data_IF_665217480213
#
_entry.id   IF_665217480213
#
_cell.length_a   1.000
_cell.length_b   1.000
_cell.length_c   1.000
_cell.angle_alpha   90.00
_cell.angle_beta   90.00
_cell.angle_gamma   90.00
#
_symmetry.space_group_name_H-M   'P 1'
#
loop_
_entity.id
_entity.type
_entity.pdbx_description
1 polymer ?
#
# COMPACT_ATOMS: atom_id res chain seq x y z
N UNK A 1 22.79 46.50 -9.00
CA UNK A 1 22.57 45.73 -9.94
C UNK A 1 21.51 45.23 -10.59
N UNK A 2 20.93 45.58 -12.06
CA UNK A 2 20.03 44.93 -12.42
C UNK A 2 20.61 43.86 -13.48
N UNK A 3 20.62 42.41 -12.58
CA UNK A 3 21.01 41.22 -13.23
C UNK A 3 20.12 41.42 -14.57
N UNK A 4 20.89 41.29 -15.46
CA UNK A 4 20.29 41.46 -17.24
C UNK A 4 19.86 39.98 -17.05
N UNK A 5 18.97 39.27 -17.48
CA UNK A 5 18.96 37.61 -17.83
C UNK A 5 19.66 37.21 -19.13
N UNK A 6 20.57 36.27 -18.60
CA UNK A 6 21.87 36.34 -19.99
C UNK A 6 21.16 35.41 -20.75
N UNK A 7 20.01 34.76 -20.97
CA UNK A 7 19.42 34.02 -21.98
C UNK A 7 18.21 34.98 -22.44
N UNK A 8 17.79 35.80 -22.68
CA UNK A 8 16.90 36.85 -23.08
C UNK A 8 17.69 37.77 -23.87
N UNK A 9 19.17 37.84 -23.58
CA UNK A 9 19.87 38.86 -24.43
C UNK A 9 20.53 37.41 -25.89
N UNK A 10 20.42 36.64 -25.88
CA UNK A 10 20.75 35.60 -26.49
C UNK A 10 19.63 35.22 -27.66
N UNK A 11 18.29 35.45 -27.44
CA UNK A 11 17.23 35.86 -27.83
C UNK A 11 16.20 33.85 -27.34
N UNK A 12 16.51 33.52 -26.48
CA UNK A 12 16.57 32.30 -26.04
C UNK A 12 15.38 32.52 -25.01
N UNK A 13 14.00 32.25 -24.78
CA UNK A 13 12.96 31.87 -24.44
C UNK A 13 12.96 31.14 -23.18
N UNK A 14 12.55 31.31 -21.81
CA UNK A 14 12.51 30.31 -20.98
C UNK A 14 11.46 28.90 -21.73
N UNK A 15 11.45 27.62 -21.09
CA UNK A 15 10.77 26.91 -21.82
C UNK A 15 9.01 27.35 -21.32
N UNK A 16 9.01 27.75 -19.88
CA UNK A 16 7.71 28.20 -19.60
C UNK A 16 6.87 29.61 -20.06
N UNK A 17 7.66 30.58 -20.83
CA UNK A 17 7.18 31.54 -21.93
C UNK A 17 6.46 31.16 -23.16
N UNK A 18 6.69 30.00 -23.85
CA UNK A 18 6.78 29.40 -24.87
C UNK A 18 4.87 29.20 -24.41
N UNK A 19 4.37 29.86 -25.16
CA UNK A 19 2.98 29.47 -25.18
C UNK A 19 2.21 28.17 -25.79
N UNK A 20 2.51 26.86 -25.25
CA UNK A 20 2.17 25.34 -25.51
C UNK A 20 0.99 25.56 -25.60
N UNK A 21 0.54 25.37 -27.56
CA UNK A 21 -0.74 25.13 -27.75
C UNK A 21 -1.78 24.15 -27.35
N UNK A 22 -2.77 23.70 -27.02
CA UNK A 22 -3.57 23.34 -26.87
C UNK A 22 -3.83 22.03 -27.31
N UNK A 23 -3.84 20.64 -27.29
CA UNK A 23 -3.87 19.62 -27.68
C UNK A 23 -5.26 19.98 -28.58
N UNK A 24 -5.41 19.56 -29.97
CA UNK A 24 -6.35 19.66 -30.70
C UNK A 24 -7.60 18.31 -31.19
N UNK A 25 -8.29 17.48 -30.89
CA UNK A 25 -8.91 16.71 -31.55
C UNK A 25 -8.20 16.06 -32.33
N UNK A 26 -7.46 16.37 -33.60
CA UNK A 26 -6.42 15.61 -33.89
C UNK A 26 -4.88 15.24 -33.54
N UNK A 27 -5.26 15.75 -32.49
CA UNK A 27 -3.53 15.56 -31.52
C UNK A 27 -4.30 14.39 -30.53
N UNK A 28 -5.56 14.52 -30.10
CA UNK A 28 -6.34 13.07 -29.38
C UNK A 28 -6.54 12.04 -29.86
N UNK A 29 -7.01 12.23 -31.50
CA UNK A 29 -7.20 10.57 -32.17
C UNK A 29 -6.66 10.09 -32.96
N UNK A 30 -4.95 10.70 -33.06
CA UNK A 30 -3.61 9.84 -33.23
C UNK A 30 -2.99 9.53 -32.09
N UNK A 31 -3.10 10.36 -30.66
CA UNK A 31 -2.58 9.64 -29.55
C UNK A 31 -3.70 8.04 -29.07
N UNK A 32 -3.83 6.88 -29.70
CA UNK A 32 -3.92 5.95 -29.51
C UNK A 32 -3.15 5.66 -28.14
N UNK A 33 -4.18 6.00 -26.88
CA UNK A 33 -3.68 4.95 -25.82
C UNK A 33 -3.89 3.74 -25.86
N UNK A 34 -2.52 3.35 -26.29
CA UNK A 34 -2.77 2.01 -26.72
C UNK A 34 -1.88 1.18 -25.22
N UNK A 35 -2.68 0.61 -24.77
CA UNK A 35 -2.09 -0.47 -23.52
C UNK A 35 -0.96 -0.83 -23.51
N UNK A 36 -0.08 -0.66 -22.64
CA UNK A 36 0.99 -1.39 -22.72
C UNK A 36 1.16 -2.76 -22.83
N UNK A 37 1.72 -3.38 -23.83
CA UNK A 37 1.68 -5.37 -23.88
C UNK A 37 1.23 -5.57 -22.22
N UNK A 38 1.65 -5.38 -20.92
CA UNK A 38 1.78 -5.48 -19.74
C UNK A 38 -0.03 -5.54 -19.11
N UNK A 39 -0.40 -4.59 -19.61
CA UNK A 39 -2.09 -4.17 -19.21
C UNK A 39 -2.40 -3.30 -18.67
N UNK A 40 -1.18 -2.07 -18.69
CA UNK A 40 -1.12 -1.17 -17.83
C UNK A 40 -1.27 0.26 -18.91
N UNK A 41 -2.36 1.00 -18.32
CA UNK A 41 -2.79 2.42 -19.15
C UNK A 41 -1.28 3.35 -19.18
N UNK A 42 -0.51 3.25 -18.23
CA UNK A 42 0.92 3.93 -18.64
C UNK A 42 2.15 2.99 -18.65
N UNK A 43 2.78 3.24 -19.21
CA UNK A 43 4.21 2.30 -19.06
C UNK A 43 4.74 2.95 -18.33
N UNK A 44 5.64 1.67 -17.52
CA UNK A 44 6.33 2.16 -16.09
C UNK A 44 7.98 2.84 -16.66
N UNK A 45 8.01 3.03 -17.76
CA UNK A 45 9.33 3.69 -18.28
C UNK A 45 8.63 4.88 -18.65
N UNK A 46 7.37 4.98 -18.94
CA UNK A 46 7.03 6.34 -20.20
C UNK A 46 6.91 7.68 -19.16
N UNK A 47 7.61 8.94 -19.27
CA UNK A 47 7.79 10.16 -18.82
C UNK A 47 6.38 10.62 -18.16
N UNK A 48 5.33 10.12 -18.70
CA UNK A 48 3.52 10.69 -17.89
C UNK A 48 3.92 9.87 -16.63
N UNK A 49 4.33 8.43 -16.46
CA UNK A 49 4.03 7.65 -15.63
C UNK A 49 5.78 8.23 -14.62
N UNK A 50 6.65 8.76 -14.76
CA UNK A 50 8.07 9.23 -13.85
C UNK A 50 7.12 10.61 -13.79
N UNK A 51 6.13 11.58 -14.13
CA UNK A 51 5.93 12.91 -13.96
C UNK A 51 5.12 12.31 -12.33
N UNK A 52 3.55 11.48 -12.62
CA UNK A 52 3.01 11.07 -11.81
C UNK A 52 3.47 10.28 -10.60
N UNK A 53 4.34 9.64 -10.81
CA UNK A 53 4.94 8.71 -9.55
C UNK A 53 6.01 10.03 -8.84
N UNK A 54 6.62 10.60 -9.06
CA UNK A 54 7.30 12.05 -8.72
C UNK A 54 5.76 12.54 -8.12
N UNK A 55 5.07 12.91 -8.32
CA UNK A 55 3.80 13.62 -7.54
C UNK A 55 3.36 13.19 -6.33
N UNK A 56 3.20 11.66 -6.63
CA UNK A 56 2.79 10.70 -5.76
C UNK A 56 3.75 10.91 -4.27
N UNK A 57 4.90 10.66 -4.36
CA UNK A 57 5.65 10.68 -3.63
C UNK A 57 6.02 11.87 -2.69
N UNK A 58 5.94 12.93 -3.40
CA UNK A 58 5.98 14.55 -2.72
C UNK A 58 4.88 14.64 -2.10
N UNK A 59 3.35 14.04 -2.33
CA UNK A 59 2.42 14.23 -1.56
C UNK A 59 2.33 13.08 -0.47
N UNK A 60 2.64 12.26 -0.69
CA UNK A 60 2.75 10.89 0.46
C UNK A 60 4.97 10.85 0.73
N UNK A 61 4.79 11.77 1.37
CA UNK A 61 6.68 10.56 1.32
C UNK A 61 7.15 10.08 2.33
N UNK A 62 6.32 9.58 3.55
CA UNK A 62 6.34 8.93 4.17
C UNK A 62 5.44 7.21 3.86
N UNK A 63 5.83 6.39 4.21
CA UNK A 63 5.07 4.75 4.34
C UNK A 63 4.04 4.80 4.79
N UNK A 64 3.04 4.74 4.86
CA UNK A 64 1.42 4.99 5.57
C UNK A 64 1.21 3.77 6.36
N UNK A 65 1.68 2.63 5.88
CA UNK A 65 2.09 1.28 6.81
C UNK A 65 3.05 1.27 7.63
N UNK A 66 3.92 2.03 6.99
CA UNK A 66 4.88 2.52 8.48
C UNK A 66 4.55 2.93 9.77
N UNK A 67 4.07 3.91 9.17
CA UNK A 67 3.46 4.90 10.03
C UNK A 67 2.50 4.82 10.97
N UNK A 68 1.55 3.77 10.31
CA UNK A 68 0.85 3.28 11.27
C UNK A 68 1.15 2.22 12.19
N UNK A 69 2.48 1.77 12.21
CA UNK A 69 3.38 0.92 13.08
C UNK A 69 3.86 1.75 13.37
N UNK A 70 4.55 3.08 13.96
CA UNK A 70 5.21 4.22 14.61
C UNK A 70 6.18 4.04 14.08
N UNK A 71 6.31 3.96 13.02
CA UNK A 71 7.68 3.32 12.06
C UNK A 71 8.02 4.87 10.96
N UNK A 72 8.96 5.30 10.86
CA UNK A 72 9.45 6.80 10.12
C UNK A 72 10.01 5.94 8.82
N UNK A 73 9.75 5.66 7.83
CA UNK A 73 10.03 5.35 6.71
C UNK A 73 10.05 5.88 5.42
N UNK A 74 10.63 6.28 4.45
CA UNK A 74 10.65 7.12 3.64
C UNK A 74 9.74 5.90 2.24
N UNK A 75 8.47 6.54 1.68
CA UNK A 75 7.82 6.05 0.53
C UNK A 75 9.02 6.41 -0.80
N UNK A 76 9.30 5.22 -1.44
CA UNK A 76 10.14 4.59 -2.55
C UNK A 76 9.21 4.37 -4.04
N UNK A 77 8.18 3.87 -3.41
CA UNK A 77 7.38 3.21 -4.31
C UNK A 77 6.30 3.67 -4.67
N UNK A 78 5.01 3.22 -5.66
CA UNK A 78 3.86 3.82 -5.99
C UNK A 78 3.17 2.12 -5.85
N UNK A 79 1.98 2.00 -5.63
CA UNK A 79 1.47 0.86 -5.41
C UNK A 79 -0.02 1.28 -6.16
N UNK A 80 -0.41 0.09 -6.21
CA UNK A 80 -2.31 0.37 -7.09
C UNK A 80 -3.29 -0.28 -5.78
N UNK A 81 -3.87 0.58 -4.96
CA UNK A 81 -4.52 -0.08 -3.86
C UNK A 81 -5.66 -1.06 -4.36
N UNK A 82 -6.22 -0.93 -5.81
CA UNK A 82 -7.15 -2.05 -6.02
C UNK A 82 -6.36 -3.29 -7.06
N UNK A 83 -5.11 -2.95 -7.18
CA UNK A 83 -4.44 -3.63 -8.44
C UNK A 83 -4.88 -3.38 -10.06
N UNK A 84 -5.87 -2.42 -10.07
CA UNK A 84 -5.91 -1.93 -11.60
C UNK A 84 -4.69 -0.92 -12.00
N UNK A 85 -4.33 -1.73 -12.79
CA UNK A 85 -3.03 -1.30 -13.59
C UNK A 85 -3.39 -0.70 -14.45
N UNK A 86 -4.72 -0.01 -14.55
CA UNK A 86 -5.23 0.86 -15.72
C UNK A 86 -5.62 2.27 -15.05
N UNK A 87 -6.07 2.08 -13.82
CA UNK A 87 -6.45 3.08 -12.51
C UNK A 87 -5.55 3.96 -12.26
N UNK A 88 -5.22 5.09 -12.68
CA UNK A 88 -4.27 6.64 -12.33
C UNK A 88 -4.73 6.77 -11.32
N UNK A 89 -5.82 6.98 -10.63
CA UNK A 89 -6.48 8.15 -10.21
C UNK A 89 -5.32 8.05 -8.78
N UNK A 90 -5.78 9.43 -8.57
CA UNK A 90 -4.99 10.08 -7.06
C UNK A 90 -5.54 9.09 -5.87
N UNK A 91 -6.45 8.32 -5.88
CA UNK A 91 -7.59 8.23 -5.02
C UNK A 91 -6.83 6.42 -4.73
N UNK A 92 -6.73 6.13 -6.10
CA UNK A 92 -5.75 4.56 -6.42
C UNK A 92 -4.28 4.38 -5.90
N UNK A 93 -3.38 5.70 -6.03
CA UNK A 93 -2.39 5.82 -6.19
C UNK A 93 -1.78 5.57 -4.55
N UNK A 94 -0.96 4.80 -3.64
CA UNK A 94 -0.34 4.90 -2.23
C UNK A 94 1.35 5.24 -2.38
N UNK A 95 1.89 5.86 -1.79
CA UNK A 95 3.16 5.93 -1.44
C UNK A 95 3.95 4.96 -0.50
N UNK A 96 4.52 4.03 -0.52
CA UNK A 96 5.04 2.51 -0.10
C UNK A 96 6.37 2.75 -0.10
N UNK A 97 7.39 2.37 0.90
CA UNK A 97 8.77 1.60 1.10
C UNK A 97 8.72 0.61 0.54
N UNK A 98 9.76 0.04 0.13
CA UNK A 98 10.46 -1.09 -0.64
C UNK A 98 9.86 -2.33 -0.39
N UNK A 99 10.05 -2.78 1.23
CA UNK A 99 9.30 -4.03 1.43
C UNK A 99 7.97 -4.20 1.41
N UNK A 100 7.15 -2.96 2.13
CA UNK A 100 5.46 -3.10 2.43
C UNK A 100 5.21 -3.06 0.56
N UNK A 101 5.91 -2.12 -0.64
CA UNK A 101 5.63 -2.64 -1.72
C UNK A 101 5.82 -3.93 -2.30
N UNK A 102 6.29 -4.41 -1.68
CA UNK A 102 7.11 -6.55 -2.22
C UNK A 102 5.56 -7.14 -1.73
N UNK A 103 5.35 -6.53 -0.14
CA UNK A 103 4.27 -7.46 0.35
C UNK A 103 3.35 -7.40 -0.05
N UNK A 104 2.34 -6.31 -0.79
CA UNK A 104 1.17 -6.02 -1.32
C UNK A 104 1.90 -6.64 -3.06
N UNK A 105 2.55 -6.69 -3.58
CA UNK A 105 2.86 -7.02 -5.00
C UNK A 105 2.29 -8.52 -4.23
N UNK A 106 3.57 -9.48 -3.64
CA UNK A 106 3.13 -10.44 -3.66
C UNK A 106 2.08 -11.22 -2.81
N UNK A 107 0.86 -10.53 -2.15
CA UNK A 107 -0.45 -10.88 -1.67
C UNK A 107 -1.13 -10.61 -2.69
N UNK A 108 -1.12 -9.84 -4.00
CA UNK A 108 -2.08 -9.43 -5.09
C UNK A 108 -2.45 -10.91 -5.75
N UNK A 109 -0.73 -11.09 -6.21
CA UNK A 109 0.18 -12.62 -6.91
C UNK A 109 -0.57 -13.46 -6.10
N UNK A 110 -1.43 -13.60 -4.94
CA UNK A 110 -1.79 -14.79 -4.29
C UNK A 110 -1.30 -14.90 -3.73
N UNK A 111 0.17 -14.72 -3.26
CA UNK A 111 1.05 -15.59 -2.46
C UNK A 111 0.85 -15.25 -0.87
N UNK A 112 0.57 -16.22 0.07
CA UNK A 112 0.79 -15.99 1.46
C UNK A 112 1.73 -15.30 1.97
N UNK A 113 1.52 -13.57 2.14
CA UNK A 113 2.23 -13.04 3.17
C UNK A 113 1.96 -12.67 4.40
N UNK A 114 3.46 -12.44 5.44
CA UNK A 114 2.61 -12.22 6.77
C UNK A 114 2.57 -10.64 6.87
N UNK A 115 1.96 -10.14 7.55
CA UNK A 115 2.35 -8.76 7.89
C UNK A 115 2.47 -8.33 9.24
N UNK A 116 2.42 -9.46 10.18
CA UNK A 116 3.46 -9.25 11.62
C UNK A 116 2.04 -9.28 12.42
N UNK A 117 2.36 -8.95 13.78
CA UNK A 117 1.37 -8.39 15.28
C UNK A 117 1.91 -7.27 15.22
N UNK A 118 0.96 -6.13 15.83
CA UNK A 118 0.97 -5.34 16.36
C UNK A 118 1.77 -5.06 18.38
N UNK A 119 2.07 -4.19 18.65
CA UNK A 119 2.93 -3.88 20.23
C UNK A 119 1.60 -4.86 21.00
N UNK A 120 0.41 -4.46 20.95
CA UNK A 120 -0.45 -5.87 21.60
C UNK A 120 -0.48 -7.16 21.36
N UNK A 121 0.02 -7.71 20.20
CA UNK A 121 0.31 -8.90 19.73
C UNK A 121 -0.95 -9.42 18.78
N UNK A 122 -1.50 -8.49 18.50
CA UNK A 122 -2.98 -8.79 17.56
C UNK A 122 -2.24 -8.66 16.31
N UNK A 123 -2.96 -9.07 15.25
CA UNK A 123 -2.29 -9.79 13.36
C UNK A 123 -2.64 -8.36 12.96
N UNK A 124 -1.31 -7.55 12.35
CA UNK A 124 -1.64 -6.55 11.83
C UNK A 124 -2.76 -6.20 10.76
N UNK A 125 -2.78 -7.60 9.91
CA UNK A 125 -3.72 -7.74 8.94
C UNK A 125 -5.43 -8.02 9.58
N UNK A 126 -5.91 -6.83 8.36
CA UNK A 126 -7.54 -6.43 8.92
C UNK A 126 -8.85 -7.61 9.21
N UNK A 127 -7.68 -8.49 7.69
CA UNK A 127 -8.42 -9.41 7.23
C UNK A 127 -8.46 -11.01 8.16
N UNK A 128 -7.39 -10.54 9.17
CA UNK A 128 -7.49 -11.96 10.08
C UNK A 128 -8.52 -12.78 10.49
N UNK A 129 -8.56 -13.73 10.88
CA UNK A 129 -9.83 -14.49 11.70
C UNK A 129 -10.11 -13.92 12.84
N UNK A 130 -8.99 -13.58 13.94
CA UNK A 130 -9.28 -12.39 15.20
C UNK A 130 -9.74 -11.81 14.92
N UNK A 131 -9.52 -10.71 13.83
CA UNK A 131 -9.96 -9.32 13.92
C UNK A 131 -11.63 -9.32 13.09
N UNK A 132 -12.34 -10.39 12.95
CA UNK A 132 -13.48 -10.33 12.54
C UNK A 132 -14.65 -10.14 12.97
N UNK A 133 -14.63 -9.70 14.55
CA UNK A 133 -15.43 -9.81 15.44
C UNK A 133 -15.49 -8.20 15.85
N UNK A 134 -14.45 -7.37 15.32
CA UNK A 134 -14.69 -5.77 15.41
C UNK A 134 -15.39 -5.33 14.10
N UNK A 135 -15.79 -5.93 13.47
CA UNK A 135 -16.44 -5.30 12.20
C UNK A 135 -17.63 -5.74 11.89
N UNK A 136 -17.87 -7.13 12.12
CA UNK A 136 -19.31 -7.35 12.80
C UNK A 136 -20.03 -6.77 13.78
N UNK A 137 -19.71 -6.22 14.97
CA UNK A 137 -19.76 -5.47 15.82
C UNK A 137 -19.99 -4.10 15.65
N UNK A 138 -19.30 -3.60 14.50
CA UNK A 138 -19.35 -2.29 13.92
C UNK A 138 -20.86 -2.13 12.97
N UNK A 139 -21.38 -3.13 12.49
CA UNK A 139 -22.23 -3.34 11.24
C UNK A 139 -23.56 -3.28 12.50
N UNK A 140 -23.13 -3.72 13.91
CA UNK A 140 -24.67 -4.30 14.54
C UNK A 140 -24.72 -3.03 15.38
N UNK A 141 -24.10 -1.93 15.38
CA UNK A 141 -24.07 -0.58 16.26
C UNK A 141 -25.39 0.32 15.82
N UNK A 142 -26.46 0.48 15.17
CA UNK A 142 -27.87 1.08 14.88
C UNK A 142 -29.19 0.36 15.90
N UNK A 143 -28.61 -0.52 17.11
CA UNK A 143 -29.67 -0.30 18.08
C UNK A 143 -29.12 -0.18 19.33
N UNK A 144 -29.87 0.79 20.45
CA UNK A 144 -29.71 1.03 21.62
C UNK A 144 -29.16 -0.53 22.35
N UNK A 145 -28.11 -0.53 22.89
CA UNK A 145 -27.99 -2.19 23.93
C UNK A 145 -26.76 -1.05 25.64
N UNK A 146 -27.66 -0.92 26.13
CA UNK A 146 -27.15 -0.76 27.35
C UNK A 146 -26.19 -1.84 27.92
N UNK A 147 -25.16 -1.62 28.48
CA UNK A 147 -23.59 -2.23 28.42
C UNK A 147 -23.94 -3.13 30.13
N UNK A 148 -23.69 -4.15 30.02
CA UNK A 148 -23.81 -5.65 31.04
C UNK A 148 -22.48 -5.77 31.35
N UNK A 149 -21.08 -5.42 31.63
CA UNK A 149 -20.28 -5.89 32.20
C UNK A 149 -20.32 -7.28 32.53
N UNK A 150 -20.18 -8.41 31.99
CA UNK A 150 -20.28 -9.44 32.90
C UNK A 150 -18.99 -10.10 32.46
N UNK A 151 -17.43 -10.00 33.22
CA UNK A 151 -16.77 -10.78 32.98
C UNK A 151 -16.77 -12.43 33.08
N UNK A 152 -16.68 -13.18 32.27
CA UNK A 152 -16.96 -14.84 32.60
C UNK A 152 -16.22 -14.91 33.48
N UNK A 153 -17.03 -15.83 34.88
CA UNK A 153 -16.31 -16.56 35.35
C UNK A 153 -15.06 -17.65 34.76
N UNK A 154 -13.94 -17.64 35.67
CA UNK A 154 -13.06 -18.61 35.43
C UNK A 154 -13.84 -19.90 35.65
N UNK A 155 -13.57 -20.94 34.68
CA UNK A 155 -13.75 -22.54 34.68
C UNK A 155 -12.94 -23.18 36.30
N UNK A 156 -13.32 -23.02 37.04
CA UNK A 156 -13.02 -23.76 37.95
C UNK A 156 -13.62 -25.50 37.50
N UNK A 157 -12.84 -26.49 36.63
CA UNK A 157 -13.32 -27.52 36.04
C UNK A 157 -11.68 -28.68 36.26
N UNK A 158 -11.63 -29.04 37.63
CA UNK A 158 -10.39 -30.25 37.41
C UNK A 158 -9.64 -30.35 36.11
N UNK A 159 -8.51 -30.29 36.52
CA UNK A 159 -7.49 -30.91 35.78
C UNK A 159 -7.70 -31.81 35.03
N UNK A 160 -7.52 -31.97 33.62
CA UNK A 160 -7.36 -33.56 32.80
C UNK A 160 -5.95 -33.74 33.32
N UNK A 161 -6.31 -34.87 33.78
CA UNK A 161 -4.59 -35.42 33.95
C UNK A 161 -3.99 -36.23 32.39
N UNK A 162 -4.00 -35.20 31.09
CA UNK A 162 -2.80 -35.24 30.49
C UNK A 162 -1.01 -35.43 30.41
N UNK A 163 -1.32 -37.12 30.64
CA UNK A 163 0.17 -37.56 31.04
C UNK A 163 1.01 -37.35 29.47
N UNK A 164 2.02 -36.33 30.00
CA UNK A 164 2.84 -36.33 28.66
C UNK A 164 3.53 -37.40 28.09
N UNK A 165 3.20 -37.73 26.68
CA UNK A 165 4.11 -38.45 26.02
C UNK A 165 5.05 -37.27 25.04
N UNK A 166 6.47 -37.57 25.14
CA UNK A 166 7.46 -36.52 24.49
C UNK A 166 7.71 -37.43 23.37
N UNK A 167 7.30 -37.23 22.10
CA UNK A 167 7.63 -37.83 21.09
C UNK A 167 9.03 -37.27 20.91
N UNK A 168 10.06 -38.02 21.03
CA UNK A 168 11.60 -37.61 21.12
C UNK A 168 12.14 -37.82 20.20
N UNK A 169 11.55 -38.26 18.80
CA UNK A 169 12.18 -38.17 17.42
C UNK A 169 12.58 -36.98 16.26
N UNK A 170 12.80 -35.78 17.03
CA UNK A 170 12.97 -34.83 15.92
C UNK A 170 14.68 -34.49 15.95
N UNK A 171 15.75 -35.70 16.05
CA UNK A 171 17.02 -35.26 16.11
C UNK A 171 17.63 -35.76 15.17
N UNK A 172 17.03 -36.46 14.04
CA UNK A 172 17.70 -37.55 13.28
C UNK A 172 18.11 -37.31 11.46
N UNK A 173 17.85 -36.07 10.97
CA UNK A 173 17.41 -35.50 9.88
C UNK A 173 18.32 -34.20 9.71
N UNK A 174 19.76 -33.97 10.70
CA UNK A 174 20.96 -33.04 10.16
C UNK A 174 21.69 -33.85 10.26
N UNK A 175 22.10 -34.60 8.86
CA UNK A 175 23.74 -34.84 8.47
C UNK A 175 23.18 -35.55 6.97
N UNK A 176 23.78 -34.91 5.63
CA UNK A 176 23.96 -35.94 4.63
C UNK A 176 24.38 -34.65 3.49
#
# INVERSE_FOLDING_TARGET
>A
MKMLDPWKARGLKMADELPRKPLTLADIKTKRYTTAKNGRLLPLNSDAWAKLRRMVLAEQPLCPECEARGLIEPATQVHHINDNAMDNSRSNLVGLCAPCHSRHTAHDMGKRVNHGCDVSGWPANPSSHWNKSTVEAATGLAGDVVGDSQKSPAADSSEPTCSPSFNADCLKNRQS
#
